data_IF_419246532400
#
_entry.id   IF_419246532400
#
_cell.length_a   1.000
_cell.length_b   1.000
_cell.length_c   1.000
_cell.angle_alpha   90.00
_cell.angle_beta   90.00
_cell.angle_gamma   90.00
#
_symmetry.space_group_name_H-M   'P 1'
#
loop_
_entity.id
_entity.type
_entity.pdbx_description
1 polymer ?
#
# COMPACT_ATOMS: atom_id res chain seq x y z
N UNK A 1 9.94 -5.70 -6.30
CA UNK A 1 9.15 -4.71 -6.67
C UNK A 1 9.61 -3.65 -5.67
N UNK A 2 10.54 -2.47 -6.34
CA UNK A 2 11.43 -1.42 -5.99
C UNK A 2 11.31 -0.72 -6.87
N UNK A 3 10.99 0.59 -6.83
CA UNK A 3 11.13 2.07 -7.80
C UNK A 3 12.18 3.14 -6.69
N UNK A 4 12.81 3.84 -7.85
CA UNK A 4 13.97 4.43 -7.40
C UNK A 4 13.58 6.41 -7.01
N UNK A 5 13.26 6.73 -6.29
CA UNK A 5 13.01 8.10 -6.25
C UNK A 5 14.11 8.61 -5.78
N UNK A 6 15.21 9.78 -7.08
CA UNK A 6 16.11 10.41 -6.48
C UNK A 6 17.30 9.82 -6.28
N UNK A 7 17.31 8.67 -6.06
CA UNK A 7 18.34 7.75 -5.89
C UNK A 7 18.02 7.16 -4.45
N UNK A 8 17.04 7.42 -3.97
CA UNK A 8 16.21 6.62 -2.61
C UNK A 8 15.74 4.99 -3.40
N UNK A 9 15.59 4.11 -3.13
CA UNK A 9 15.05 2.76 -3.30
C UNK A 9 13.97 2.79 -2.03
N UNK A 10 12.69 2.58 -2.78
CA UNK A 10 11.04 2.83 -1.86
C UNK A 10 10.39 1.42 -2.76
N UNK A 11 9.69 1.22 -1.64
CA UNK A 11 8.88 -0.55 -1.66
C UNK A 11 7.74 -0.17 -2.47
N UNK A 12 7.91 0.30 -3.91
CA UNK A 12 6.67 0.31 -4.70
C UNK A 12 6.81 -0.53 -6.22
N UNK A 13 5.54 -0.81 -6.67
CA UNK A 13 5.75 -0.66 -8.05
C UNK A 13 4.98 0.31 -9.06
N UNK A 14 5.56 0.67 -9.99
CA UNK A 14 5.74 1.97 -10.69
C UNK A 14 5.29 1.48 -12.38
N UNK A 15 4.09 1.74 -12.91
CA UNK A 15 4.10 1.83 -14.30
C UNK A 15 4.12 3.05 -14.99
N UNK A 16 4.71 3.04 -16.23
CA UNK A 16 5.07 4.24 -17.06
C UNK A 16 4.18 3.95 -18.48
N UNK A 17 3.94 4.59 -18.99
CA UNK A 17 3.51 4.81 -20.51
C UNK A 17 4.61 5.04 -21.21
N UNK A 18 4.71 5.07 -22.52
CA UNK A 18 5.67 4.81 -23.17
C UNK A 18 6.19 5.99 -23.46
N UNK A 19 6.08 7.28 -23.08
CA UNK A 19 6.57 8.21 -22.86
C UNK A 19 6.91 9.09 -21.64
N UNK A 20 6.96 7.36 -20.50
CA UNK A 20 7.87 7.88 -19.63
C UNK A 20 7.22 8.35 -18.79
N UNK A 21 5.84 8.75 -18.68
CA UNK A 21 4.92 9.16 -17.81
C UNK A 21 4.19 8.06 -17.02
N UNK A 22 4.70 8.24 -15.50
CA UNK A 22 4.15 7.64 -14.57
C UNK A 22 2.16 7.62 -14.97
N UNK A 23 1.86 6.51 -14.69
CA UNK A 23 0.39 5.98 -15.11
C UNK A 23 -0.23 5.81 -13.92
N UNK A 24 0.62 4.65 -13.20
CA UNK A 24 0.21 3.88 -11.73
C UNK A 24 0.86 3.87 -10.86
N UNK A 25 0.97 3.88 -9.91
CA UNK A 25 1.88 3.50 -8.75
C UNK A 25 1.06 2.81 -7.64
N UNK A 26 1.63 1.67 -7.31
CA UNK A 26 0.94 0.37 -6.15
C UNK A 26 2.55 -0.12 -5.14
N UNK A 27 1.70 -0.01 -4.01
CA UNK A 27 2.41 -0.45 -2.51
C UNK A 27 1.30 -1.00 -1.77
N UNK A 28 2.30 -2.46 -0.88
CA UNK A 28 1.46 -2.93 -0.17
C UNK A 28 1.43 -2.02 1.03
N UNK A 29 -0.27 -1.77 1.83
CA UNK A 29 0.39 -2.04 3.33
C UNK A 29 -0.40 -3.08 4.17
N UNK A 30 0.01 -3.02 5.41
CA UNK A 30 -0.47 -3.80 6.62
C UNK A 30 -0.99 -2.12 7.19
N UNK A 31 -2.25 -2.81 8.42
CA UNK A 31 -2.62 -2.24 8.98
C UNK A 31 -3.54 -2.87 10.19
N UNK A 32 -3.59 -2.36 11.41
CA UNK A 32 -4.88 -3.02 12.68
C UNK A 32 -6.38 -3.08 11.56
N UNK A 33 -6.60 -1.71 11.06
CA UNK A 33 -8.00 -1.68 9.84
C UNK A 33 -7.74 -0.70 8.91
N UNK A 34 -8.48 -0.46 8.01
CA UNK A 34 -8.60 0.37 6.85
C UNK A 34 -8.88 1.43 7.49
N UNK A 35 -9.16 1.88 8.77
CA UNK A 35 -9.52 3.06 9.25
C UNK A 35 -7.45 3.85 9.68
N UNK A 36 -6.73 2.94 9.51
CA UNK A 36 -5.55 3.73 9.82
C UNK A 36 -5.07 4.00 8.24
N UNK A 37 -5.36 3.37 6.95
CA UNK A 37 -4.57 3.41 6.18
C UNK A 37 -5.13 4.73 5.30
N UNK A 38 -6.64 4.48 5.87
CA UNK A 38 -7.18 6.15 5.18
C UNK A 38 -6.69 7.35 6.09
N UNK A 39 -6.24 7.71 7.30
CA UNK A 39 -5.62 8.50 7.98
C UNK A 39 -4.21 8.76 7.39
N UNK A 40 -3.65 7.42 7.07
CA UNK A 40 -2.41 7.67 6.32
C UNK A 40 -2.02 8.49 5.26
N UNK A 41 -2.97 8.29 4.27
CA UNK A 41 -3.20 8.61 2.94
C UNK A 41 -3.59 10.29 2.74
N UNK A 42 -4.82 10.56 3.94
CA UNK A 42 -5.31 11.70 4.12
C UNK A 42 -4.30 12.66 4.80
N UNK A 43 -3.12 12.12 5.43
CA UNK A 43 -2.05 13.08 5.94
C UNK A 43 -0.84 13.77 4.91
N UNK A 44 -1.14 12.67 3.90
CA UNK A 44 -0.69 13.24 2.51
C UNK A 44 -1.41 13.87 1.48
N UNK A 45 -2.82 14.11 1.97
CA UNK A 45 -3.33 14.73 0.88
C UNK A 45 -3.75 14.24 -0.46
N UNK A 46 -3.46 12.65 -0.35
CA UNK A 46 -3.80 11.62 -1.33
C UNK A 46 -5.26 11.60 -1.62
N UNK A 47 -5.92 11.38 -0.70
CA UNK A 47 -7.54 11.29 0.07
C UNK A 47 -8.20 12.58 -0.20
N UNK A 48 -7.81 13.08 0.06
CA UNK A 48 -8.54 14.98 0.04
C UNK A 48 -9.19 15.23 -1.99
N UNK A 49 -10.34 15.61 -1.52
CA UNK A 49 -11.16 16.17 -2.42
C UNK A 49 -11.16 17.73 -2.02
N UNK A 50 -10.95 18.77 -2.51
CA UNK A 50 -11.08 19.91 -2.07
C UNK A 50 -12.73 20.65 -2.89
N UNK A 51 -13.86 20.14 -1.86
CA UNK A 51 -14.59 20.99 -2.42
C UNK A 51 -14.60 22.41 -1.92
N UNK A 52 -14.18 23.36 -2.73
CA UNK A 52 -14.69 25.01 -2.51
C UNK A 52 -16.53 25.02 -2.16
N UNK A 53 -17.25 25.43 -1.25
CA UNK A 53 -18.10 25.97 -0.57
C UNK A 53 -18.54 26.94 -0.89
N UNK A 54 -19.32 27.93 -1.83
CA UNK A 54 -19.74 29.22 -1.99
C UNK A 54 -19.22 29.85 -0.72
N UNK A 55 -19.07 29.57 0.57
CA UNK A 55 -18.59 30.51 1.73
C UNK A 55 -17.48 30.57 2.39
N UNK A 56 -16.70 29.99 1.05
CA UNK A 56 -14.63 29.79 1.65
C UNK A 56 -14.53 28.51 2.89
N UNK A 57 -15.70 27.47 3.44
CA UNK A 57 -15.41 26.50 4.26
C UNK A 57 -14.93 25.39 3.25
N UNK A 58 -13.71 25.25 3.59
CA UNK A 58 -13.18 23.87 3.08
C UNK A 58 -13.61 22.87 4.05
N UNK A 59 -14.75 22.15 3.87
CA UNK A 59 -15.02 21.01 4.67
C UNK A 59 -14.49 20.07 3.83
N UNK A 60 -13.19 19.18 4.64
CA UNK A 60 -12.77 17.70 4.56
C UNK A 60 -13.45 16.52 4.34
N UNK A 61 -14.39 16.61 3.84
CA UNK A 61 -15.01 15.07 3.31
C UNK A 61 -14.17 13.61 2.79
N UNK A 62 -14.31 12.86 3.36
CA UNK A 62 -13.91 11.86 3.48
C UNK A 62 -14.59 10.90 2.16
N UNK A 63 -14.55 11.66 0.79
CA UNK A 63 -15.73 10.43 -0.23
C UNK A 63 -14.68 9.50 -0.64
N UNK A 64 -14.94 8.88 -1.51
CA UNK A 64 -14.47 7.79 -1.82
C UNK A 64 -13.65 8.15 -3.09
N UNK A 65 -12.57 8.25 -3.06
CA UNK A 65 -11.63 9.17 -3.93
C UNK A 65 -11.09 8.50 -4.75
N UNK A 66 -11.95 8.58 -6.13
CA UNK A 66 -11.61 8.05 -7.77
C UNK A 66 -10.27 8.19 -7.74
N UNK A 67 -9.65 6.60 -8.43
CA UNK A 67 -8.22 6.32 -8.63
C UNK A 67 -7.38 6.20 -7.49
N UNK A 68 -7.72 6.17 -6.41
CA UNK A 68 -7.19 5.35 -5.00
C UNK A 68 -7.88 4.34 -4.99
N UNK A 69 -7.34 2.87 -5.38
CA UNK A 69 -8.19 1.66 -5.51
C UNK A 69 -7.60 0.57 -4.55
N UNK A 70 -7.96 0.08 -2.91
CA UNK A 70 -7.65 -0.60 -2.01
C UNK A 70 -8.36 -2.01 -2.13
N UNK A 71 -6.87 -2.86 -2.94
CA UNK A 71 -7.61 -3.99 -3.09
C UNK A 71 -6.90 -5.48 -1.99
N UNK A 72 -7.67 -5.61 -1.09
CA UNK A 72 -7.54 -6.51 0.37
C UNK A 72 -6.45 -7.69 -0.26
N UNK A 73 -5.53 -7.89 0.26
CA UNK A 73 -4.48 -9.34 0.35
C UNK A 73 -5.26 -10.10 1.30
N UNK A 74 -5.39 -11.04 1.47
CA UNK A 74 -5.52 -12.18 2.53
C UNK A 74 -4.04 -12.89 2.35
N UNK A 75 -3.33 -12.22 3.44
CA UNK A 75 -1.98 -13.12 3.91
C UNK A 75 -1.57 -14.85 4.73
N UNK A 76 -1.65 -15.57 3.84
CA UNK A 76 -1.12 -17.26 4.47
C UNK A 76 -0.34 -17.21 5.49
N UNK A 77 -0.64 -17.29 6.68
CA UNK A 77 0.67 -17.58 7.69
C UNK A 77 1.13 -19.17 7.79
N UNK A 78 0.51 -20.08 7.37
CA UNK A 78 0.27 -21.20 7.53
C UNK A 78 -0.43 -21.72 6.90
N UNK A 79 0.62 -22.90 5.90
CA UNK A 79 -0.78 -23.62 5.46
C UNK A 79 -1.38 -24.53 5.58
N UNK A 80 -2.45 -25.37 4.66
CA UNK A 80 -3.17 -26.37 5.20
C UNK A 80 -2.10 -27.32 5.72
N UNK A 81 -2.41 -28.53 6.38
CA UNK A 81 -1.62 -30.18 6.18
C UNK A 81 -2.53 -30.89 5.34
N UNK A 82 -1.68 -32.07 4.86
CA UNK A 82 -2.77 -33.12 4.41
C UNK A 82 -2.27 -34.32 4.74
N UNK A 83 -3.40 -34.97 4.59
CA UNK A 83 -2.77 -36.55 4.79
C UNK A 83 -2.35 -37.06 3.83
N UNK A 84 -1.48 -38.40 3.49
CA UNK A 84 -1.00 -39.33 1.79
C UNK A 84 -2.50 -39.24 1.11
N UNK A 85 -3.73 -39.12 1.71
CA UNK A 85 -4.82 -39.33 0.71
C UNK A 85 -5.04 -37.85 0.23
N UNK A 86 -4.58 -36.80 0.50
CA UNK A 86 -4.97 -35.37 0.19
C UNK A 86 -5.78 -34.93 0.83
N UNK A 87 -6.29 -35.45 1.40
CA UNK A 87 -7.68 -34.83 2.69
C UNK A 87 -6.97 -33.66 3.92
N UNK A 88 -7.28 -32.25 4.10
CA UNK A 88 -6.92 -31.60 4.68
C UNK A 88 -7.25 -31.92 6.47
N UNK A 89 -6.25 -32.23 7.29
CA UNK A 89 -5.94 -32.52 8.22
C UNK A 89 -6.15 -31.26 9.29
N UNK A 90 -5.17 -30.01 8.88
CA UNK A 90 -5.58 -29.03 9.59
C UNK A 90 -6.15 -27.61 8.55
N UNK A 91 -6.75 -26.70 9.09
CA UNK A 91 -7.19 -25.55 8.37
C UNK A 91 -6.10 -24.68 8.73
N UNK A 92 -5.78 -23.67 7.29
CA UNK A 92 -4.57 -23.10 6.82
C UNK A 92 -4.63 -22.09 8.15
N UNK A 93 -3.61 -21.26 8.61
CA UNK A 93 -3.44 -19.71 9.51
C UNK A 93 -3.61 -18.65 8.84
N UNK A 94 -4.73 -17.89 8.79
CA UNK A 94 -4.67 -16.60 8.49
C UNK A 94 -4.69 -15.87 9.09
N UNK A 95 -3.64 -14.80 8.32
CA UNK A 95 -3.54 -13.46 9.04
C UNK A 95 -4.91 -12.74 9.25
N UNK A 96 -5.09 -11.85 10.32
CA UNK A 96 -6.17 -11.28 10.35
C UNK A 96 -6.26 -9.87 10.53
N UNK A 97 -5.21 -9.35 10.37
CA UNK A 97 -4.83 -8.40 10.25
C UNK A 97 -4.91 -7.35 8.83
N UNK A 98 -5.60 -6.25 8.51
CA UNK A 98 -6.06 -5.46 7.06
C UNK A 98 -4.87 -5.33 6.30
N UNK A 99 -4.49 -6.44 5.50
CA UNK A 99 -3.54 -6.32 4.57
C UNK A 99 -3.86 -5.99 3.14
N UNK A 100 -3.32 -4.47 2.37
CA UNK A 100 -4.28 -3.99 1.38
C UNK A 100 -3.23 -3.53 0.37
N UNK A 101 -3.46 -3.86 -0.60
CA UNK A 101 -2.13 -3.16 -2.15
C UNK A 101 -2.95 -1.70 -2.42
N UNK A 102 -2.65 -0.69 -2.02
CA UNK A 102 -3.22 0.51 -2.32
C UNK A 102 -2.49 0.82 -4.03
N UNK A 103 -3.12 0.93 -4.90
CA UNK A 103 -3.08 1.55 -6.39
C UNK A 103 -3.63 2.94 -6.57
N UNK A 104 -2.81 3.60 -6.86
CA UNK A 104 -3.12 4.81 -7.38
C UNK A 104 -2.90 4.83 -8.77
N UNK A 105 -3.81 5.46 -9.04
CA UNK A 105 -3.82 6.21 -10.66
C UNK A 105 -4.39 7.49 -11.19
N UNK A 106 -4.66 7.84 -12.28
CA UNK A 106 -5.10 9.38 -12.42
C UNK A 106 -5.03 10.07 -12.38
N UNK A 107 -5.21 11.67 -11.48
CA UNK A 107 -4.97 12.63 -11.29
C UNK A 107 -4.21 12.69 -9.51
N UNK A 108 -4.43 11.60 -9.56
CA UNK A 108 -4.05 11.15 -7.95
C UNK A 108 -2.54 11.21 -7.49
N UNK A 109 -1.95 10.66 -8.48
CA UNK A 109 -0.60 9.91 -9.29
C UNK A 109 -0.15 11.30 -9.29
N UNK A 110 -0.49 12.25 -9.77
CA UNK A 110 0.04 13.94 -10.50
C UNK A 110 -0.06 14.87 -9.06
N UNK A 111 -0.46 14.89 -8.05
CA UNK A 111 -0.71 15.53 -6.71
C UNK A 111 0.61 16.11 -6.52
N UNK A 112 0.46 16.84 -6.52
CA UNK A 112 2.20 17.57 -5.91
C UNK A 112 1.44 18.71 -4.34
N UNK A 113 3.25 18.94 -3.83
CA UNK A 113 2.82 19.69 -2.73
C UNK A 113 3.43 20.98 -3.68
N UNK A 114 3.53 22.01 -2.76
CA UNK A 114 4.26 23.69 -3.06
C UNK A 114 5.33 23.46 -3.73
N UNK A 115 6.60 22.54 -3.61
CA UNK A 115 7.26 22.40 -4.30
C UNK A 115 7.35 21.94 -4.77
N UNK A 116 5.93 21.12 -5.69
CA UNK A 116 6.45 20.41 -6.74
C UNK A 116 6.65 18.68 -6.63
N UNK A 117 7.10 18.26 -5.32
CA UNK A 117 6.93 17.07 -4.81
C UNK A 117 5.68 16.17 -5.45
N UNK A 118 5.41 14.98 -6.02
CA UNK A 118 4.15 14.06 -6.19
C UNK A 118 3.96 13.82 -4.69
N UNK A 119 2.73 13.91 -4.19
CA UNK A 119 2.79 13.61 -2.78
C UNK A 119 2.95 12.27 -2.33
N UNK A 120 2.57 10.88 -3.39
CA UNK A 120 2.87 9.59 -3.17
C UNK A 120 4.70 9.59 -2.72
N UNK A 121 4.93 10.18 -3.16
CA UNK A 121 6.63 10.11 -3.13
C UNK A 121 6.90 10.77 -1.97
N UNK A 122 6.61 11.92 -1.55
CA UNK A 122 6.73 12.13 -0.25
C UNK A 122 6.39 10.57 0.69
N UNK A 123 5.21 10.42 0.66
CA UNK A 123 4.77 9.53 1.37
C UNK A 123 5.66 8.15 1.68
N UNK A 124 6.14 7.86 0.43
CA UNK A 124 6.95 6.43 0.50
C UNK A 124 8.30 6.84 0.86
N UNK A 125 8.85 8.26 0.91
CA UNK A 125 10.29 8.71 1.45
C UNK A 125 10.28 9.18 2.74
N UNK A 126 8.91 9.37 3.05
CA UNK A 126 8.46 9.30 4.85
C UNK A 126 9.10 7.78 5.43
N UNK A 127 8.26 7.22 4.48
CA UNK A 127 8.37 5.74 5.26
C UNK A 127 9.72 5.19 5.45
N UNK A 128 10.47 5.65 4.34
CA UNK A 128 11.94 4.88 4.34
C UNK A 128 12.82 5.88 4.97
N UNK A 129 12.57 6.75 5.41
CA UNK A 129 13.46 7.92 6.29
C UNK A 129 12.77 7.62 7.68
N UNK A 130 12.11 7.19 8.18
CA UNK A 130 11.33 7.77 9.32
C UNK A 130 10.58 6.17 10.12
N UNK A 131 10.18 5.54 9.19
CA UNK A 131 9.52 4.11 9.35
C UNK A 131 10.33 3.20 10.45
N UNK A 132 9.53 2.46 11.19
CA UNK A 132 11.28 1.55 12.04
C UNK A 132 10.74 0.09 11.43
N UNK A 133 11.86 -0.57 10.89
CA UNK A 133 11.99 -1.85 10.98
C UNK A 133 10.98 -2.78 11.49
N UNK A 134 10.26 -3.66 10.68
CA UNK A 134 9.01 -4.59 11.63
C UNK A 134 9.09 -5.93 10.56
N UNK A 135 8.52 -6.74 11.04
CA UNK A 135 7.94 -7.96 10.45
C UNK A 135 6.99 -8.08 10.88
N UNK A 136 5.89 -7.77 9.95
CA UNK A 136 4.15 -8.23 9.77
C UNK A 136 4.06 -10.17 10.41
N UNK A 137 3.35 -9.99 11.24
CA UNK A 137 3.19 -11.53 11.36
C UNK A 137 4.58 -12.74 11.53
N UNK A 138 5.95 -12.39 11.34
CA UNK A 138 7.01 -12.93 11.82
C UNK A 138 7.21 -13.66 10.36
N UNK A 139 6.93 -13.11 9.12
CA UNK A 139 6.99 -13.12 7.95
C UNK A 139 7.28 -12.30 6.60
N UNK A 140 6.43 -11.19 7.16
CA UNK A 140 6.63 -10.35 6.17
C UNK A 140 7.11 -8.75 6.30
N UNK A 141 8.14 -8.55 5.71
CA UNK A 141 9.30 -7.47 6.92
C UNK A 141 8.93 -6.35 5.72
N UNK A 142 8.76 -5.07 6.77
CA UNK A 142 8.21 -3.89 6.23
C UNK A 142 8.56 -2.80 7.05
N UNK A 143 7.96 -1.92 6.77
CA UNK A 143 8.57 -0.12 7.81
C UNK A 143 7.29 0.18 8.18
N UNK A 144 7.30 0.11 9.65
CA UNK A 144 6.27 0.74 10.50
C UNK A 144 6.33 1.98 10.66
N UNK A 145 5.04 3.01 10.65
CA UNK A 145 4.96 4.63 11.11
C UNK A 145 3.40 4.45 11.22
N UNK A 146 3.12 4.99 12.14
CA UNK A 146 1.84 5.79 12.76
C UNK A 146 0.95 4.77 12.92
N UNK A 147 1.27 3.31 13.31
CA UNK A 147 0.22 1.85 12.73
C UNK A 147 -0.28 1.35 11.37
N UNK A 148 0.90 1.65 10.56
CA UNK A 148 0.80 1.63 9.51
C UNK A 148 1.91 0.82 8.96
N UNK A 149 2.24 -0.07 8.28
CA UNK A 149 3.71 -0.61 8.18
C UNK A 149 3.39 -1.08 6.32
N UNK A 150 4.68 -0.59 5.46
CA UNK A 150 4.42 -0.07 4.14
C UNK A 150 5.34 -1.63 4.17
N UNK A 151 4.86 -2.61 3.20
CA UNK A 151 5.60 -3.90 3.07
C UNK A 151 6.10 -3.81 1.49
N UNK A 152 7.91 -4.52 2.46
CA UNK A 152 8.47 -4.79 1.37
C UNK A 152 8.68 -6.32 0.55
N UNK A 153 7.81 -6.48 -0.38
CA UNK A 153 6.95 -6.98 -1.30
C UNK A 153 8.18 -7.95 -2.22
N UNK A 154 9.71 -7.26 -2.38
CA UNK A 154 10.43 -7.86 -2.72
C UNK A 154 10.89 -9.05 -2.07
N UNK A 155 10.68 -8.90 -0.85
CA UNK A 155 11.09 -9.95 0.23
C UNK A 155 9.84 -11.01 0.26
N UNK A 156 8.90 -10.77 0.26
CA UNK A 156 7.46 -11.50 0.29
C UNK A 156 7.74 -12.86 -0.65
N UNK A 157 7.97 -14.18 0.29
CA UNK A 157 7.55 -15.42 -0.58
C UNK A 157 6.55 -15.02 -1.34
N UNK A 158 6.44 -14.93 -2.57
CA UNK A 158 5.29 -15.65 -3.35
C UNK A 158 5.44 -16.87 -3.57
N UNK A 159 3.89 -17.32 -3.22
CA UNK A 159 4.00 -18.80 -4.52
C UNK A 159 3.60 -18.73 -5.62
N UNK A 160 5.11 -19.35 -6.18
CA UNK A 160 4.85 -19.49 -7.68
C UNK A 160 4.39 -20.49 -7.69
N UNK A 161 3.15 -20.38 -8.37
CA UNK A 161 1.83 -21.05 -9.27
C UNK A 161 2.41 -22.32 -9.70
N UNK A 162 2.34 -23.65 -9.40
CA UNK A 162 2.68 -24.65 -10.00
C UNK A 162 1.03 -24.70 -10.84
N UNK A 163 1.13 -23.79 -11.91
CA UNK A 163 -0.26 -24.35 -13.12
C UNK A 163 -0.21 -25.75 -12.70
N UNK A 164 -0.69 -26.47 -12.64
CA UNK A 164 -1.14 -28.18 -13.17
C UNK A 164 -1.36 -27.98 -14.60
#
# INVERSE_FOLDING_TARGET
MTYTIRGTEVFADVVEDEHGTITQVSFALNAPSPAHVEAAALTKNLMVVRQETQNGVLREWVEEVPHANFFPVAVLLEPAERNAQGEMTTEPVMDTTYSVNLVLTGDLIRKVDENGWFLWELLLLEWMGLGAETTVNDKVPGLAMSGVSLIDMSKVATRQGVVA
#
